data_IF_563168236644
#
_entry.id   IF_563168236644
#
_cell.length_a   1.000
_cell.length_b   1.000
_cell.length_c   1.000
_cell.angle_alpha   90.00
_cell.angle_beta   90.00
_cell.angle_gamma   90.00
#
_symmetry.space_group_name_H-M   'P 1'
#
loop_
_entity.id
_entity.type
_entity.pdbx_description
1 polymer ?
#
# COMPACT_ATOMS: atom_id res chain seq x y z
N UNK A 1 4.67 45.27 53.84
CA UNK A 1 3.13 44.33 53.70
C UNK A 1 3.49 44.29 52.46
N UNK A 2 3.79 43.46 51.74
CA UNK A 2 3.23 43.41 49.90
C UNK A 2 2.66 41.14 49.92
N UNK A 3 1.48 41.40 49.67
CA UNK A 3 1.26 40.03 48.63
C UNK A 3 1.07 40.18 47.39
N UNK A 4 2.09 39.09 47.11
CA UNK A 4 1.93 39.33 45.56
C UNK A 4 1.23 37.87 45.63
N UNK A 5 -0.39 38.44 44.90
CA UNK A 5 -1.55 37.16 44.49
C UNK A 5 -0.31 36.38 43.04
N UNK A 6 0.10 35.34 42.64
CA UNK A 6 0.07 34.87 41.62
C UNK A 6 -0.97 34.38 41.09
N UNK A 7 -1.85 35.07 40.30
CA UNK A 7 -2.89 34.29 39.59
C UNK A 7 -2.99 33.21 38.80
N UNK A 8 -3.42 32.19 39.45
CA UNK A 8 -3.08 30.55 39.05
C UNK A 8 -3.52 30.51 37.42
N UNK A 9 -2.91 30.69 36.25
CA UNK A 9 -3.73 30.59 35.33
C UNK A 9 -4.06 29.32 34.97
N UNK A 10 -5.23 28.63 35.01
CA UNK A 10 -5.83 27.40 34.43
C UNK A 10 -5.71 27.53 33.14
N UNK A 11 -4.70 26.94 32.57
CA UNK A 11 -4.85 26.97 31.16
C UNK A 11 -6.40 25.19 30.92
N UNK A 12 -7.12 25.98 30.65
CA UNK A 12 -8.33 24.92 30.29
C UNK A 12 -7.75 23.84 28.63
N UNK A 13 -7.08 23.16 28.88
CA UNK A 13 -6.89 22.43 27.67
C UNK A 13 -7.78 21.43 27.27
N UNK A 14 -8.87 22.36 26.57
CA UNK A 14 -9.82 22.13 25.50
C UNK A 14 -9.26 21.04 24.75
N UNK A 15 -8.89 19.73 24.97
CA UNK A 15 -8.92 18.90 23.90
C UNK A 15 -10.19 18.87 22.82
N UNK A 16 -9.21 19.43 21.68
CA UNK A 16 -10.35 19.34 20.55
C UNK A 16 -10.37 17.97 20.11
N UNK A 17 -11.79 17.69 20.39
CA UNK A 17 -11.92 16.26 19.88
C UNK A 17 -12.65 16.58 18.11
N UNK A 18 -11.18 16.10 17.71
CA UNK A 18 -11.14 16.37 16.11
C UNK A 18 -12.94 14.99 16.18
N UNK A 19 -13.75 16.06 14.83
CA UNK A 19 -14.57 15.22 14.84
C UNK A 19 -14.28 14.24 13.29
N UNK A 20 -14.47 13.23 13.65
CA UNK A 20 -14.13 12.07 12.72
C UNK A 20 -14.88 12.41 11.36
N UNK A 21 -14.34 12.53 10.16
CA UNK A 21 -15.45 13.05 8.84
C UNK A 21 -16.14 11.61 8.83
N UNK A 22 -17.36 11.63 8.72
CA UNK A 22 -18.02 10.55 8.02
C UNK A 22 -17.61 10.10 6.84
N UNK A 23 -16.99 8.95 6.81
CA UNK A 23 -16.83 8.25 5.29
C UNK A 23 -17.85 7.50 4.83
N UNK A 24 -18.48 7.98 3.37
CA UNK A 24 -19.28 7.59 2.64
C UNK A 24 -18.93 6.39 1.59
N UNK A 25 -19.56 5.79 0.97
CA UNK A 25 -19.08 4.79 -0.16
C UNK A 25 -18.90 3.74 -0.13
N UNK A 26 -19.02 2.79 -0.86
CA UNK A 26 -18.44 1.01 -0.91
C UNK A 26 -17.35 0.92 0.02
N UNK A 27 -16.06 1.71 -0.46
CA UNK A 27 -15.05 1.35 0.54
C UNK A 27 -15.61 2.09 1.85
N UNK A 28 -16.22 2.48 2.58
CA UNK A 28 -16.71 2.15 3.97
C UNK A 28 -18.02 1.07 3.80
N UNK A 29 -17.88 0.20 2.99
CA UNK A 29 -18.76 -1.00 3.50
C UNK A 29 -17.53 -2.10 4.59
N UNK A 30 -18.81 -2.83 4.93
CA UNK A 30 -17.58 -4.07 5.82
C UNK A 30 -17.14 -4.84 5.51
N UNK A 31 -15.83 -5.59 5.19
CA UNK A 31 -15.51 -6.84 4.73
C UNK A 31 -16.54 -7.97 4.67
N UNK A 32 -17.15 -8.05 5.49
CA UNK A 32 -18.50 -9.01 5.49
C UNK A 32 -19.83 -8.87 4.62
N UNK A 33 -19.93 -7.43 4.54
CA UNK A 33 -20.54 -6.77 3.50
C UNK A 33 -20.50 -7.42 2.28
N UNK A 34 -18.84 -6.55 1.88
CA UNK A 34 -17.90 -6.73 0.22
C UNK A 34 -18.45 -7.85 0.08
N UNK A 35 -17.99 -9.25 0.94
CA UNK A 35 -17.91 -10.43 0.25
C UNK A 35 -19.15 -11.62 0.12
N UNK A 36 -20.20 -10.66 0.92
CA UNK A 36 -21.54 -11.15 0.78
C UNK A 36 -22.27 -10.79 -1.20
N UNK A 37 -21.85 -9.22 -1.37
CA UNK A 37 -22.48 -8.64 -2.21
C UNK A 37 -21.56 -8.94 -3.68
N UNK A 38 -20.69 -9.53 -3.56
CA UNK A 38 -19.60 -10.13 -4.76
C UNK A 38 -20.24 -11.62 -4.83
N UNK A 39 -20.45 -12.33 -3.70
CA UNK A 39 -21.08 -13.82 -3.96
C UNK A 39 -22.50 -13.67 -4.53
N UNK A 40 -23.29 -12.75 -4.09
CA UNK A 40 -24.89 -12.46 -4.94
C UNK A 40 -24.49 -11.71 -6.30
N UNK A 41 -23.73 -10.51 -5.77
CA UNK A 41 -23.36 -10.07 -7.35
C UNK A 41 -22.25 -9.85 -7.93
N UNK A 42 -21.54 -10.92 -8.44
CA UNK A 42 -19.96 -10.81 -8.76
C UNK A 42 -19.47 -9.71 -9.86
N UNK A 43 -20.70 -9.09 -10.47
CA UNK A 43 -19.93 -7.32 -11.03
C UNK A 43 -19.80 -6.60 -9.79
N UNK A 44 -20.60 -6.62 -8.63
CA UNK A 44 -19.81 -5.60 -7.68
C UNK A 44 -18.50 -6.14 -8.11
N UNK A 45 -17.96 -7.15 -7.87
CA UNK A 45 -16.37 -6.74 -7.16
C UNK A 45 -15.58 -5.85 -8.28
N UNK A 46 -16.05 -5.86 -9.58
CA UNK A 46 -15.48 -4.65 -10.26
C UNK A 46 -15.48 -2.97 -9.96
N UNK A 47 -16.23 -3.10 -9.30
CA UNK A 47 -16.89 -1.59 -8.86
C UNK A 47 -16.10 -1.49 -7.54
N UNK A 48 -15.76 -2.40 -6.78
CA UNK A 48 -15.22 -2.29 -4.96
C UNK A 48 -13.53 -2.18 -5.76
N UNK A 49 -13.00 -2.82 -6.88
CA UNK A 49 -11.93 -3.07 -7.46
C UNK A 49 -11.38 -1.46 -7.60
N UNK A 50 -12.57 -1.11 -8.52
CA UNK A 50 -11.96 0.18 -9.12
C UNK A 50 -12.09 1.29 -8.05
N UNK A 51 -12.76 1.41 -7.38
CA UNK A 51 -13.03 2.48 -5.75
C UNK A 51 -11.46 2.03 -5.24
N UNK A 52 -11.21 1.10 -5.23
CA UNK A 52 -10.24 0.60 -4.50
C UNK A 52 -8.43 1.25 -5.45
N UNK A 53 -8.34 1.29 -6.28
CA UNK A 53 -7.50 1.61 -7.31
C UNK A 53 -7.44 3.37 -7.11
N UNK A 54 -8.92 3.84 -7.43
CA UNK A 54 -8.63 4.95 -7.46
C UNK A 54 -8.24 6.06 -5.49
N UNK A 55 -8.73 4.91 -4.67
CA UNK A 55 -8.35 5.17 -3.51
C UNK A 55 -6.93 5.12 -3.05
N UNK A 56 -5.95 4.18 -4.09
CA UNK A 56 -4.13 3.87 -3.60
C UNK A 56 -3.78 4.27 -4.58
N UNK A 57 -4.44 5.57 -6.03
CA UNK A 57 -4.08 6.41 -6.83
C UNK A 57 -4.03 7.79 -6.66
N UNK A 58 -5.23 7.97 -5.40
CA UNK A 58 -5.35 9.70 -4.48
C UNK A 58 -4.43 9.47 -3.40
N UNK A 59 -4.15 8.14 -2.67
CA UNK A 59 -3.03 8.20 -1.53
C UNK A 59 -1.31 8.42 -2.13
N UNK A 60 -1.56 8.00 -3.36
CA UNK A 60 0.26 8.00 -4.42
C UNK A 60 0.12 9.79 -4.28
N UNK A 61 -0.93 10.17 -4.82
CA UNK A 61 -0.95 11.74 -5.78
C UNK A 61 -0.40 12.36 -4.13
N UNK A 62 -1.25 12.43 -2.90
CA UNK A 62 -0.92 12.93 -2.21
C UNK A 62 0.05 12.84 -1.08
N UNK A 63 0.88 11.96 -1.67
CA UNK A 63 2.27 11.38 -0.65
C UNK A 63 3.16 12.45 -0.72
N UNK A 64 4.07 12.87 0.27
CA UNK A 64 4.82 13.93 0.19
C UNK A 64 5.85 13.48 -0.72
N UNK A 65 6.35 14.50 -1.11
CA UNK A 65 7.62 14.14 -2.10
C UNK A 65 9.22 13.03 -1.76
N UNK A 66 9.32 12.45 -2.73
CA UNK A 66 10.12 11.37 -3.00
C UNK A 66 9.48 9.83 -2.16
N UNK A 67 8.23 10.41 -1.16
CA UNK A 67 7.68 9.10 -1.20
C UNK A 67 6.69 8.71 -1.55
N UNK A 68 6.63 7.15 -1.81
CA UNK A 68 6.32 6.04 -2.90
C UNK A 68 6.65 6.29 -4.54
N UNK A 69 7.82 7.37 -4.17
CA UNK A 69 8.16 7.96 -6.03
C UNK A 69 8.27 6.68 -6.65
N UNK A 70 7.82 6.45 -7.73
CA UNK A 70 7.58 5.34 -8.79
C UNK A 70 6.91 4.04 -8.34
N UNK A 71 6.22 3.99 -7.25
CA UNK A 71 5.23 3.28 -7.07
C UNK A 71 4.40 2.69 -8.22
N UNK A 72 4.76 1.61 -8.64
CA UNK A 72 3.82 1.00 -9.41
C UNK A 72 2.12 0.21 -8.75
N UNK A 73 1.36 1.28 -9.45
CA UNK A 73 0.33 0.21 -8.76
C UNK A 73 -0.49 -1.43 -9.33
N UNK A 74 -0.13 -1.14 -10.62
CA UNK A 74 -0.01 -2.57 -11.52
C UNK A 74 1.31 -3.15 -11.78
N UNK A 75 1.78 -3.74 -10.69
CA UNK A 75 3.49 -4.26 -11.02
C UNK A 75 3.29 -5.29 -12.06
N UNK A 76 3.57 -5.93 -12.84
CA UNK A 76 3.55 -6.91 -13.85
C UNK A 76 4.00 -8.55 -12.73
N UNK A 77 4.58 -8.40 -11.54
CA UNK A 77 4.83 -9.66 -10.28
C UNK A 77 3.87 -9.57 -9.66
N UNK A 78 2.28 -8.48 -9.83
CA UNK A 78 1.54 -8.82 -8.91
C UNK A 78 0.00 -8.36 -9.49
N UNK A 79 -0.14 -9.04 -10.87
CA UNK A 79 -1.48 -8.84 -11.42
C UNK A 79 -2.74 -8.93 -10.84
N UNK A 80 -3.68 -7.84 -11.75
CA UNK A 80 -5.09 -7.34 -11.12
C UNK A 80 -5.56 -8.48 -10.29
N UNK A 81 -5.95 -9.59 -11.02
CA UNK A 81 -6.39 -10.42 -10.71
C UNK A 81 -6.00 -11.04 -9.12
N UNK A 82 -4.72 -10.83 -9.22
CA UNK A 82 -4.11 -11.46 -7.73
C UNK A 82 -4.36 -10.70 -6.84
N UNK A 83 -4.88 -9.08 -7.27
CA UNK A 83 -4.91 -7.89 -6.29
C UNK A 83 -6.31 -7.98 -5.89
N UNK A 84 -7.47 -8.53 -6.80
CA UNK A 84 -8.72 -8.82 -6.37
C UNK A 84 -8.73 -10.08 -5.43
N UNK A 85 -7.80 -10.96 -5.19
CA UNK A 85 -7.96 -12.03 -4.83
C UNK A 85 -7.26 -11.73 -3.28
N UNK A 86 -6.22 -10.80 -3.13
CA UNK A 86 -5.90 -10.57 -2.31
C UNK A 86 -6.94 -9.77 -1.36
N UNK A 87 -8.06 -9.02 -2.01
CA UNK A 87 -8.61 -8.01 -1.56
C UNK A 87 -9.88 -9.06 -0.50
N UNK A 88 -10.11 -10.54 -1.71
CA UNK A 88 -11.51 -11.14 -1.19
C UNK A 88 -10.45 -11.96 0.03
N UNK A 89 -9.61 -12.60 0.71
CA UNK A 89 -8.45 -13.19 1.19
C UNK A 89 -8.27 -11.93 2.44
N UNK A 90 -8.44 -10.75 2.49
CA UNK A 90 -8.39 -10.06 3.72
C UNK A 90 -9.46 -10.03 3.82
N UNK A 91 -10.42 -9.57 3.31
CA UNK A 91 -12.28 -9.40 3.95
C UNK A 91 -12.46 -10.64 4.94
N UNK A 92 -11.94 -12.00 3.98
CA UNK A 92 -12.58 -13.32 4.40
C UNK A 92 -12.13 -13.39 5.85
N UNK A 93 -10.92 -12.92 6.15
CA UNK A 93 -10.45 -12.89 7.63
C UNK A 93 -10.36 -11.90 8.13
N UNK A 94 -11.18 -10.93 7.88
CA UNK A 94 -11.15 -10.07 8.71
C UNK A 94 -12.64 -8.57 8.34
N UNK A 95 -13.59 -9.83 9.11
CA UNK A 95 -15.11 -9.20 8.73
C UNK A 95 -15.97 -8.24 8.98
N UNK A 96 -15.31 -7.28 10.40
CA UNK A 96 -15.62 -6.40 10.78
C UNK A 96 -14.97 -4.97 10.56
N UNK A 97 -13.69 -5.34 9.84
CA UNK A 97 -13.19 -4.30 8.91
C UNK A 97 -13.62 -3.90 7.82
N UNK A 98 -13.20 -2.34 7.31
CA UNK A 98 -13.98 -1.87 6.20
C UNK A 98 -13.10 -2.42 4.85
N UNK A 99 -13.58 -2.18 3.77
CA UNK A 99 -13.17 -2.70 2.88
C UNK A 99 -12.32 -1.73 2.31
N UNK A 100 -11.64 -0.56 3.00
CA UNK A 100 -10.90 0.74 2.74
C UNK A 100 -9.67 0.35 2.99
N UNK A 101 -9.82 -0.46 4.64
CA UNK A 101 -8.55 -1.32 5.44
C UNK A 101 -7.94 -2.47 4.51
N UNK A 102 -8.77 -3.11 3.91
CA UNK A 102 -7.76 -4.02 3.04
C UNK A 102 -7.65 -3.38 1.53
N UNK A 103 -8.04 -2.11 1.08
CA UNK A 103 -7.45 -1.77 0.03
C UNK A 103 -5.98 -0.89 0.62
N UNK A 104 -6.15 -0.16 1.48
CA UNK A 104 -4.77 0.17 2.48
C UNK A 104 -4.09 -0.95 2.65
N UNK A 105 -4.09 -2.45 2.92
CA UNK A 105 -3.19 -3.34 3.22
C UNK A 105 -2.95 -3.65 1.81
N UNK A 106 -3.52 -3.60 0.61
CA UNK A 106 -2.76 -4.13 -0.46
C UNK A 106 -1.67 -2.89 -1.10
N UNK A 107 -2.37 -1.59 -0.72
CA UNK A 107 -1.26 -0.96 -1.28
C UNK A 107 -0.35 -0.93 -0.58
N UNK A 108 0.05 -0.95 1.18
CA UNK A 108 1.31 -1.09 1.42
C UNK A 108 2.14 -3.02 0.94
N UNK A 109 1.27 -3.79 0.49
CA UNK A 109 1.46 -4.87 -0.04
C UNK A 109 2.59 -4.68 -1.30
N UNK A 110 1.75 -3.55 -2.19
CA UNK A 110 2.32 -3.15 -3.65
C UNK A 110 3.53 -2.58 -3.02
N UNK A 111 3.45 -1.59 -2.04
CA UNK A 111 4.92 -0.56 -2.16
C UNK A 111 6.28 -1.32 -1.40
N UNK A 112 5.96 -2.71 -0.72
CA UNK A 112 7.09 -3.73 -0.19
C UNK A 112 7.18 -4.57 -1.29
N UNK A 113 6.42 -4.87 -2.43
CA UNK A 113 7.46 -5.54 -3.48
C UNK A 113 7.74 -4.58 -4.17
N UNK A 114 7.19 -3.18 -4.33
CA UNK A 114 8.22 -1.83 -5.76
C UNK A 114 9.25 -1.60 -4.54
N UNK A 115 9.71 -2.01 -3.47
CA UNK A 115 11.08 -1.59 -2.33
C UNK A 115 12.09 -3.10 -2.81
N UNK A 116 11.42 -3.40 -3.08
CA UNK A 116 12.59 -5.18 -2.99
C UNK A 116 12.38 -5.25 -5.09
N UNK A 117 12.04 -4.76 -5.48
CA UNK A 117 11.69 -4.76 -7.04
C UNK A 117 13.30 -3.87 -7.58
N UNK A 118 12.78 -2.48 -6.55
CA UNK A 118 13.59 -1.23 -7.15
C UNK A 118 15.37 -1.94 -6.32
N UNK A 119 15.43 -2.47 -5.03
CA UNK A 119 16.82 -3.21 -4.84
C UNK A 119 17.44 -3.86 -5.87
N UNK A 120 16.82 -4.89 -6.40
CA UNK A 120 17.34 -5.69 -7.28
C UNK A 120 17.55 -5.29 -8.44
N UNK A 121 16.46 -4.13 -9.01
CA UNK A 121 17.30 -3.35 -10.18
C UNK A 121 18.73 -2.53 -9.73
N UNK A 122 18.47 -1.79 -8.86
CA UNK A 122 19.80 -1.50 -8.39
C UNK A 122 21.03 -2.35 -8.41
N UNK A 123 21.02 -3.54 -7.88
CA UNK A 123 21.86 -4.43 -7.95
C UNK A 123 22.34 -4.79 -9.46
N UNK A 124 21.49 -4.84 -10.03
CA UNK A 124 21.70 -5.27 -11.73
C UNK A 124 22.23 -4.36 -12.28
N UNK A 125 21.87 -3.10 -11.78
CA UNK A 125 22.65 -2.08 -12.62
C UNK A 125 24.28 -1.75 -11.59
N UNK A 126 24.41 -2.08 -10.75
CA UNK A 126 25.83 -2.11 -9.96
C UNK A 126 26.43 -3.33 -10.95
N UNK A 127 26.10 -4.10 -11.38
CA UNK A 127 26.56 -5.18 -11.70
C UNK A 127 26.35 -5.38 -13.10
N UNK A 128 26.56 -5.18 -14.21
CA UNK A 128 26.05 -5.15 -15.43
C UNK A 128 26.54 -6.91 -15.54
N UNK A 129 25.78 -7.45 -15.77
CA UNK A 129 26.08 -8.94 -16.68
C UNK A 129 27.66 -8.40 -17.50
N UNK A 130 28.70 -9.00 -17.37
CA UNK A 130 29.74 -8.41 -18.56
C UNK A 130 29.78 -9.48 -19.65
N UNK A 131 29.73 -9.08 -20.47
CA UNK A 131 29.82 -10.22 -21.75
C UNK A 131 30.85 -11.82 -21.54
N UNK A 132 29.91 -12.27 -21.54
CA UNK A 132 30.68 -14.04 -21.93
C UNK A 132 30.50 -13.91 -23.51
N UNK A 133 31.66 -13.61 -24.15
CA UNK A 133 32.66 -13.43 -25.18
C UNK A 133 33.88 -13.74 -25.54
N UNK A 134 34.64 -14.65 -25.13
CA UNK A 134 35.51 -15.52 -25.12
C UNK A 134 36.33 -16.42 -24.52
N UNK A 135 35.75 -17.71 -24.23
CA UNK A 135 35.83 -18.80 -23.72
C UNK A 135 36.86 -19.69 -24.99
N UNK A 136 37.97 -18.96 -25.52
CA UNK A 136 38.66 -20.26 -26.53
C UNK A 136 40.27 -20.24 -25.88
N UNK A 137 40.72 -20.95 -25.15
CA UNK A 137 42.21 -20.56 -24.79
C UNK A 137 42.88 -21.86 -23.83
N UNK A 138 41.99 -23.15 -23.90
CA UNK A 138 42.07 -23.94 -23.61
C UNK A 138 43.93 -24.40 -23.92
N UNK A 139 45.02 -24.10 -23.03
CA UNK A 139 46.32 -25.28 -22.91
C UNK A 139 46.27 -25.86 -22.11
N UNK A 140 46.13 -26.99 -22.43
CA UNK A 140 47.00 -28.27 -21.56
C UNK A 140 47.94 -28.73 -21.41
N UNK A 141 49.00 -28.45 -20.45
CA UNK A 141 49.96 -28.99 -20.18
C UNK A 141 50.04 -30.53 -20.39
N UNK A 142 51.10 -31.04 -21.29
CA UNK A 142 51.44 -32.42 -21.62
C UNK A 142 52.83 -32.55 -21.63
N UNK A 143 53.30 -33.85 -20.93
CA UNK A 143 54.52 -34.06 -20.86
C UNK A 143 55.11 -34.24 -22.02
#
# INVERSE_FOLDING_TARGET
MWKATVALSALLALSAQAETAKIVGIGASSCNRFNREIRETPALQRDYFAWAQGFMSGALIRAPEGVDAGLDLTPPSFPLEEQVEFLRTFCAKNQDQDFMDAARALYRHLRKLSTLGSDFQRVSVAYPLGTLEGATGMRSKSV
#
